data_IF_961904459959
#
_entry.id   IF_961904459959
#
_cell.length_a   1.000
_cell.length_b   1.000
_cell.length_c   1.000
_cell.angle_alpha   90.00
_cell.angle_beta   90.00
_cell.angle_gamma   90.00
#
_symmetry.space_group_name_H-M   'P 1'
#
loop_
_entity.id
_entity.type
_entity.pdbx_description
1 polymer ?
#
# COMPACT_ATOMS: atom_id res chain seq x y z
N UNK A 1 -28.04 7.41 1.10
CA UNK A 1 -26.64 6.74 0.86
C UNK A 1 -26.41 5.23 1.79
N UNK A 2 -26.63 4.58 1.35
CA UNK A 2 -26.55 3.24 2.12
C UNK A 2 -25.76 2.95 2.51
N UNK A 3 -25.28 1.58 3.59
CA UNK A 3 -24.31 1.70 4.24
C UNK A 3 -23.43 0.90 3.54
N UNK A 4 -23.46 0.02 2.40
CA UNK A 4 -22.89 -0.84 1.08
C UNK A 4 -22.26 0.27 0.44
N UNK A 5 -22.98 1.17 0.09
CA UNK A 5 -22.46 2.41 -0.63
C UNK A 5 -21.27 3.40 -0.19
N UNK A 6 -21.10 3.41 1.06
CA UNK A 6 -20.76 4.25 1.92
C UNK A 6 -19.27 3.20 2.00
N UNK A 7 -19.56 2.06 2.23
CA UNK A 7 -18.11 0.97 2.65
C UNK A 7 -17.57 0.99 1.37
N UNK A 8 -18.57 1.28 0.49
CA UNK A 8 -16.80 1.10 -1.30
C UNK A 8 -16.49 2.73 -1.94
N UNK A 9 -17.29 3.62 -1.18
CA UNK A 9 -16.85 5.12 -1.61
C UNK A 9 -15.80 5.59 -0.56
N UNK A 10 -15.89 4.67 0.82
CA UNK A 10 -14.36 5.00 1.67
C UNK A 10 -12.90 4.77 1.20
N UNK A 11 -12.88 3.83 1.01
CA UNK A 11 -11.56 3.34 0.21
C UNK A 11 -11.21 4.00 -1.39
N UNK A 12 -11.85 5.10 -1.50
CA UNK A 12 -12.49 5.39 -2.87
C UNK A 12 -11.45 6.94 -2.40
N UNK A 13 -12.60 7.30 -1.43
CA UNK A 13 -11.92 8.94 -0.92
C UNK A 13 -10.84 8.58 -0.06
N UNK A 14 -10.27 7.81 0.30
CA UNK A 14 -9.18 7.01 1.12
C UNK A 14 -7.56 7.44 -0.28
N UNK A 15 -7.97 6.40 -1.33
CA UNK A 15 -7.13 6.74 -2.33
C UNK A 15 -7.09 8.00 -2.81
N UNK A 16 -8.10 8.81 -2.72
CA UNK A 16 -7.48 10.41 -3.63
C UNK A 16 -7.37 11.03 -2.19
N UNK A 17 -7.44 10.75 -0.56
CA UNK A 17 -6.20 11.58 0.48
C UNK A 17 -4.82 11.08 0.43
N UNK A 18 -4.78 9.72 -0.80
CA UNK A 18 -3.21 9.15 -0.59
C UNK A 18 -2.47 9.72 -1.56
N UNK A 19 -3.39 10.06 -2.86
CA UNK A 19 -2.83 10.97 -4.20
C UNK A 19 -2.18 12.22 -3.34
N UNK A 20 -3.55 13.14 -2.74
CA UNK A 20 -2.99 14.25 -2.33
C UNK A 20 -1.82 14.13 -1.02
N UNK A 21 -1.18 13.48 -0.18
CA UNK A 21 -0.38 13.56 0.39
C UNK A 21 0.43 13.09 -0.72
N UNK A 22 0.55 12.05 -1.49
CA UNK A 22 1.89 11.94 -2.86
C UNK A 22 2.27 13.35 -3.49
N UNK A 23 1.29 13.68 -3.88
CA UNK A 23 1.44 15.49 -4.03
C UNK A 23 2.47 16.42 -3.29
N UNK A 24 1.99 16.48 -2.06
CA UNK A 24 2.69 17.16 -1.08
C UNK A 24 3.95 16.92 -1.15
N UNK A 25 3.95 15.06 -1.25
CA UNK A 25 5.32 14.68 -1.13
C UNK A 25 6.63 14.90 -1.64
N UNK A 26 5.76 15.09 -3.78
CA UNK A 26 6.61 15.05 -4.60
C UNK A 26 6.79 16.68 -4.75
N UNK A 27 6.10 17.80 -4.36
CA UNK A 27 6.28 19.02 -4.33
C UNK A 27 7.24 19.55 -3.20
N UNK A 28 7.46 18.80 -1.66
CA UNK A 28 8.27 18.88 -0.93
C UNK A 28 9.51 18.76 -0.95
N UNK A 29 10.27 17.45 -2.32
CA UNK A 29 11.32 16.78 -2.74
C UNK A 29 11.70 18.09 -3.93
N UNK A 30 11.07 19.14 -4.14
CA UNK A 30 11.41 20.07 -5.01
C UNK A 30 12.62 20.78 -4.39
N UNK A 31 12.45 21.08 -3.04
CA UNK A 31 12.93 21.74 -2.19
C UNK A 31 14.51 21.00 -1.56
N UNK A 32 14.55 19.52 -1.65
CA UNK A 32 15.46 19.13 -1.32
C UNK A 32 16.78 18.07 -2.49
N UNK A 33 17.62 19.48 -2.20
CA UNK A 33 18.85 19.80 -3.11
C UNK A 33 19.85 18.65 -2.58
N UNK A 34 21.08 18.39 -3.92
CA UNK A 34 22.19 17.51 -3.69
C UNK A 34 23.23 18.62 -3.27
N UNK A 35 23.90 17.61 -2.14
CA UNK A 35 25.07 18.68 -1.59
C UNK A 35 26.61 18.52 -2.16
N UNK A 36 26.97 19.24 -2.56
CA UNK A 36 28.75 19.35 -3.38
C UNK A 36 29.55 20.32 -2.11
N UNK A 37 31.12 19.60 -2.35
CA UNK A 37 32.04 19.97 -1.72
C UNK A 37 32.54 21.43 -2.55
N UNK A 38 33.63 22.30 -1.83
CA UNK A 38 34.04 23.52 -2.09
C UNK A 38 34.90 22.84 -3.52
N UNK A 39 35.23 21.73 -4.09
CA UNK A 39 35.92 21.41 -5.12
C UNK A 39 34.53 21.17 -6.43
N UNK A 40 33.31 21.17 -6.02
CA UNK A 40 32.24 20.45 -6.94
C UNK A 40 31.63 18.93 -6.85
N UNK A 41 32.46 18.46 -6.01
CA UNK A 41 32.49 17.02 -6.04
C UNK A 41 31.10 16.85 -5.26
N UNK A 42 30.47 15.43 -5.75
CA UNK A 42 28.99 15.49 -5.14
C UNK A 42 29.48 14.59 -3.61
N UNK A 43 28.83 15.06 -2.69
CA UNK A 43 28.88 14.69 -0.86
C UNK A 43 27.43 13.78 -0.90
N UNK A 44 26.20 14.57 -0.91
CA UNK A 44 24.96 13.69 -0.72
C UNK A 44 23.97 14.54 -1.50
N UNK A 45 23.31 13.19 -1.81
CA UNK A 45 21.61 13.81 -2.37
C UNK A 45 20.54 14.68 -1.70
N UNK A 46 21.59 15.20 -0.71
CA UNK A 46 20.52 16.71 0.73
C UNK A 46 20.35 15.64 1.94
N UNK A 47 19.21 16.52 2.57
CA UNK A 47 19.38 15.82 3.76
C UNK A 47 18.72 14.79 3.92
N UNK A 48 18.61 13.43 5.18
CA UNK A 48 18.69 12.03 5.40
C UNK A 48 16.96 12.06 5.67
N UNK A 49 16.61 13.53 6.58
CA UNK A 49 15.75 13.70 7.15
C UNK A 49 14.53 14.13 5.94
N UNK A 50 13.70 13.30 4.83
CA UNK A 50 12.73 14.15 4.09
C UNK A 50 11.71 13.81 4.39
N UNK A 51 10.89 15.51 4.36
CA UNK A 51 9.67 15.44 4.51
C UNK A 51 8.75 14.69 3.59
N UNK A 52 8.56 14.53 2.47
CA UNK A 52 8.65 13.65 1.77
C UNK A 52 8.10 12.02 1.81
N UNK A 53 9.54 11.62 2.47
CA UNK A 53 9.08 10.29 3.07
C UNK A 53 8.31 10.06 4.19
N UNK A 54 7.73 10.92 4.62
CA UNK A 54 6.77 10.61 6.03
C UNK A 54 5.24 10.99 5.11
N UNK A 55 5.03 12.03 4.49
CA UNK A 55 4.45 12.58 3.40
C UNK A 55 3.35 11.31 2.79
N UNK A 56 4.52 10.56 2.01
CA UNK A 56 4.38 9.14 1.30
C UNK A 56 3.84 8.20 2.34
N UNK A 57 4.67 8.11 3.33
CA UNK A 57 4.14 7.17 5.12
C UNK A 57 2.40 7.40 5.01
N UNK A 58 2.23 8.50 5.03
CA UNK A 58 0.90 9.29 5.78
C UNK A 58 -0.03 9.07 4.77
N UNK A 59 -0.03 9.25 3.44
CA UNK A 59 -0.61 9.01 2.41
C UNK A 59 -1.36 7.21 2.57
N UNK A 60 -0.37 6.66 2.35
CA UNK A 60 -0.13 5.61 2.43
C UNK A 60 -1.17 4.87 3.86
N UNK A 61 -0.72 5.30 5.03
CA UNK A 61 -1.30 5.20 6.57
C UNK A 61 -3.15 5.63 5.89
N UNK A 62 -3.30 6.82 5.45
CA UNK A 62 -4.72 7.01 5.30
C UNK A 62 -5.58 6.17 4.25
N UNK A 63 -4.84 5.78 3.33
CA UNK A 63 -5.08 4.78 2.06
C UNK A 63 -5.65 3.73 3.08
N UNK A 64 -4.55 3.09 3.52
CA UNK A 64 -4.78 1.74 4.20
C UNK A 64 -5.86 1.76 5.54
N UNK A 65 -6.08 2.77 6.28
CA UNK A 65 -7.41 3.18 7.33
C UNK A 65 -8.76 3.02 6.53
N UNK A 66 -8.52 3.96 5.58
CA UNK A 66 -9.94 4.11 5.11
C UNK A 66 -10.46 2.63 4.14
N UNK A 67 -9.79 1.81 3.61
CA UNK A 67 -9.53 0.67 3.37
C UNK A 67 -10.12 -0.71 4.47
N UNK A 68 -9.66 -0.49 5.30
CA UNK A 68 -9.95 -1.44 6.46
C UNK A 68 -11.49 -0.96 6.94
N UNK A 69 -11.62 0.72 7.04
CA UNK A 69 -12.89 1.08 7.88
C UNK A 69 -14.05 0.64 6.61
N UNK A 70 -13.69 0.85 5.18
CA UNK A 70 -14.71 0.15 4.45
C UNK A 70 -15.17 -1.25 4.71
N UNK A 71 -14.06 -2.12 4.43
CA UNK A 71 -14.23 -3.66 4.62
C UNK A 71 -14.60 -4.11 6.05
N UNK A 72 -14.19 -3.02 7.85
CA UNK A 72 -14.86 -3.15 8.34
C UNK A 72 -16.74 -3.48 8.45
N UNK A 73 -16.98 -2.56 7.53
CA UNK A 73 -18.35 -1.92 8.02
C UNK A 73 -19.53 -2.97 6.60
N UNK A 74 -18.52 -3.03 5.62
CA UNK A 74 -19.24 -4.04 4.66
C UNK A 74 -19.32 -5.47 5.04
N UNK A 75 -18.21 -5.88 6.28
CA UNK A 75 -18.44 -6.90 7.11
C UNK A 75 -19.13 -7.01 7.55
N UNK A 76 -19.50 -6.36 8.56
CA UNK A 76 -20.64 -6.22 9.49
C UNK A 76 -22.22 -6.01 8.94
N UNK A 77 -22.33 -5.23 7.96
CA UNK A 77 -23.36 -5.41 7.14
C UNK A 77 -23.52 -6.97 6.81
N UNK A 78 -23.24 -7.69 6.13
CA UNK A 78 -22.80 -8.88 5.58
C UNK A 78 -23.18 -9.52 6.39
N UNK A 79 -22.68 -9.69 8.15
CA UNK A 79 -22.90 -10.83 9.01
C UNK A 79 -24.61 -10.43 9.79
N UNK A 80 -25.27 -9.18 9.35
CA UNK A 80 -26.55 -9.06 9.62
C UNK A 80 -27.65 -9.42 9.13
N UNK A 81 -27.28 -9.31 7.60
CA UNK A 81 -28.43 -9.35 6.25
C UNK A 81 -27.92 -11.00 6.15
N UNK A 82 -29.25 -11.68 6.52
CA UNK A 82 -29.18 -13.33 5.86
C UNK A 82 -29.49 -13.52 4.20
N UNK A 83 -29.87 -12.57 3.34
CA UNK A 83 -29.80 -12.37 2.41
C UNK A 83 -28.84 -11.96 1.86
N UNK A 84 -28.34 -12.88 0.41
CA UNK A 84 -26.77 -12.20 -0.59
C UNK A 84 -27.41 -11.29 -0.97
N UNK A 85 -27.29 -10.26 0.11
CA UNK A 85 -27.50 -8.76 -1.23
C UNK A 85 -26.12 -8.55 -2.35
N UNK A 86 -26.23 -8.39 -3.41
CA UNK A 86 -24.73 -8.54 -4.36
C UNK A 86 -24.16 -7.03 -4.01
N UNK A 87 -24.66 -5.79 -3.43
CA UNK A 87 -24.27 -4.68 -3.34
C UNK A 87 -23.59 -4.70 -2.47
N UNK A 88 -24.00 -5.63 -0.74
CA UNK A 88 -22.85 -5.70 0.01
C UNK A 88 -22.02 -6.68 -0.24
N UNK A 89 -22.34 -7.98 -0.64
CA UNK A 89 -21.30 -8.81 -1.30
C UNK A 89 -19.83 -8.05 -1.75
N UNK A 90 -20.28 -6.74 -3.19
CA UNK A 90 -19.25 -6.44 -3.97
C UNK A 90 -18.60 -5.65 -3.16
N UNK A 91 -19.28 -4.85 -1.91
CA UNK A 91 -18.22 -3.73 -1.61
C UNK A 91 -17.59 -4.58 -0.33
N UNK A 92 -17.94 -6.16 0.08
CA UNK A 92 -17.07 -6.85 1.08
C UNK A 92 -15.59 -7.07 -0.01
N UNK A 93 -16.21 -7.97 -1.08
CA UNK A 93 -14.77 -8.22 -1.70
C UNK A 93 -13.83 -7.03 -2.30
N UNK A 94 -14.65 -5.53 -2.77
CA UNK A 94 -13.72 -4.64 -3.09
C UNK A 94 -12.89 -3.94 -1.93
N UNK A 95 -13.50 -4.06 -0.19
CA UNK A 95 -13.08 -4.10 0.87
C UNK A 95 -11.68 -4.75 1.37
N UNK A 96 -11.98 -5.93 0.80
CA UNK A 96 -10.64 -6.64 1.49
C UNK A 96 -9.73 -6.50 -0.45
N UNK A 97 -9.94 -6.34 -1.44
CA UNK A 97 -9.08 -6.19 -1.97
C UNK A 97 -8.16 -4.80 -2.27
N UNK A 98 -9.03 -3.82 -2.02
CA UNK A 98 -8.18 -2.47 -1.45
C UNK A 98 -7.36 -2.51 -0.20
N UNK A 99 -7.84 -2.90 1.17
CA UNK A 99 -6.94 -3.81 2.17
C UNK A 99 -5.33 -4.31 1.45
N UNK A 100 -5.67 -5.09 0.69
CA UNK A 100 -4.49 -5.61 0.02
C UNK A 100 -3.40 -5.21 -0.43
N UNK A 101 -4.08 -3.99 -1.66
CA UNK A 101 -3.40 -3.11 -2.32
C UNK A 101 -2.33 -2.05 -1.49
N UNK A 102 -3.15 -1.85 -0.51
CA UNK A 102 -2.74 -0.89 0.80
C UNK A 102 -1.49 -1.56 1.84
N UNK A 103 -1.67 -2.85 1.80
CA UNK A 103 -0.52 -3.78 2.85
C UNK A 103 0.28 -3.64 1.61
N UNK A 104 0.46 -3.59 0.34
CA UNK A 104 1.37 -3.77 -0.77
C UNK A 104 1.93 -3.07 -0.86
N UNK A 105 1.59 -1.74 -0.81
CA UNK A 105 1.55 -0.13 -0.98
C UNK A 105 3.07 -0.16 0.35
N UNK A 106 2.23 0.06 1.80
CA UNK A 106 3.00 -0.24 2.62
C UNK A 106 4.56 -0.94 2.80
N UNK A 107 3.95 -2.31 2.20
CA UNK A 107 5.48 -2.86 2.44
C UNK A 107 6.84 -2.55 1.21
N UNK A 108 6.03 -2.68 0.14
CA UNK A 108 6.62 -1.94 -1.22
C UNK A 108 7.52 -0.77 -0.42
N UNK A 109 7.02 0.77 0.10
CA UNK A 109 6.94 1.72 0.46
C UNK A 109 8.37 1.51 1.92
N UNK A 110 8.51 0.17 3.10
CA UNK A 110 9.23 -0.05 3.45
C UNK A 110 10.41 -0.40 3.24
N UNK A 111 10.45 -1.43 1.89
CA UNK A 111 11.49 -2.30 1.47
C UNK A 111 12.23 -0.77 0.32
N UNK A 112 11.32 -0.50 -0.40
CA UNK A 112 12.42 0.74 -1.07
C UNK A 112 13.04 1.78 0.10
N UNK A 113 12.29 2.41 1.19
CA UNK A 113 13.22 3.09 1.90
C UNK A 113 14.26 1.98 2.88
N UNK A 114 14.11 0.98 2.95
CA UNK A 114 15.08 0.07 3.27
C UNK A 114 16.07 0.09 1.97
N UNK A 115 16.06 -0.65 0.88
CA UNK A 115 17.04 -0.35 0.28
C UNK A 115 17.51 0.71 -0.56
N UNK A 116 17.01 2.30 -0.06
CA UNK A 116 17.69 3.15 -0.47
C UNK A 116 18.46 3.56 1.13
N UNK A 117 18.51 3.10 2.12
CA UNK A 117 19.51 3.21 2.83
C UNK A 117 20.70 2.63 2.84
N UNK A 118 21.24 1.47 2.14
CA UNK A 118 22.60 1.02 1.41
C UNK A 118 23.31 2.05 0.31
N UNK A 119 24.45 2.59 0.65
CA UNK A 119 25.14 3.02 0.02
C UNK A 119 24.78 4.05 0.30
N UNK A 120 25.79 5.52 -0.23
CA UNK A 120 25.64 6.70 -0.23
C UNK A 120 25.73 7.56 1.30
N UNK A 121 25.05 8.38 1.04
CA UNK A 121 25.30 9.87 2.36
C UNK A 121 24.43 9.31 3.42
N UNK A 122 23.41 8.47 3.26
CA UNK A 122 22.71 8.00 4.48
C UNK A 122 23.49 6.88 5.40
N UNK A 123 24.33 6.51 4.77
CA UNK A 123 25.61 5.94 5.88
C UNK A 123 26.58 6.71 6.60
N UNK A 124 26.42 7.99 6.45
CA UNK A 124 27.66 9.02 7.13
C UNK A 124 27.11 10.04 7.71
N UNK A 125 25.37 9.65 8.17
CA UNK A 125 24.92 10.93 8.79
C UNK A 125 24.89 10.60 10.07
N UNK A 126 24.55 11.46 11.44
CA UNK A 126 24.55 11.68 12.21
C UNK A 126 23.37 10.35 13.18
N UNK A 127 23.59 9.41 14.13
CA UNK A 127 22.64 8.67 14.38
C UNK A 127 21.59 9.07 14.37
N UNK A 128 20.72 10.62 14.98
CA UNK A 128 19.53 10.90 15.33
C UNK A 128 18.80 11.07 13.68
N UNK A 129 19.82 11.55 12.81
CA UNK A 129 19.13 11.65 11.20
C UNK A 129 19.01 10.25 10.85
N UNK A 130 19.82 9.14 11.41
CA UNK A 130 18.72 7.88 10.59
C UNK A 130 18.39 7.35 11.20
N UNK A 131 17.93 7.82 12.71
CA UNK A 131 16.86 6.84 13.47
C UNK A 131 15.23 7.28 13.23
N UNK A 132 15.23 8.74 12.57
CA UNK A 132 14.24 9.84 11.86
C UNK A 132 14.35 9.13 10.59
N UNK A 133 15.27 9.52 9.99
CA UNK A 133 14.59 9.89 8.31
C UNK A 133 14.91 8.27 7.64
N UNK A 134 15.23 7.35 8.45
CA UNK A 134 15.79 5.54 8.03
C UNK A 134 14.95 4.70 8.70
N UNK A 135 15.23 4.80 9.84
CA UNK A 135 14.14 3.47 10.90
C UNK A 135 12.92 3.42 11.24
N UNK A 136 12.74 5.41 11.66
CA UNK A 136 11.41 5.74 12.07
C UNK A 136 10.72 5.61 10.97
N UNK A 137 10.24 5.72 10.13
CA UNK A 137 9.29 5.58 8.53
C UNK A 137 9.80 4.08 8.53
N UNK A 138 10.27 3.19 8.48
CA UNK A 138 10.16 1.96 8.08
C UNK A 138 9.59 0.85 9.18
N UNK A 139 9.67 1.75 10.24
CA UNK A 139 9.10 0.94 11.68
C UNK A 139 7.88 1.09 11.93
N UNK A 140 7.14 2.34 11.27
CA UNK A 140 5.87 2.76 11.55
C UNK A 140 5.16 2.18 10.64
N UNK A 141 5.62 2.22 9.23
CA UNK A 141 5.09 1.59 7.65
C UNK A 141 4.74 -0.03 8.11
N UNK A 142 6.13 -0.84 8.83
CA UNK A 142 5.93 -2.31 9.32
C UNK A 142 4.60 -2.30 10.27
N UNK A 143 4.76 -1.75 11.75
CA UNK A 143 3.63 -1.63 12.32
C UNK A 143 2.32 -1.18 11.72
N UNK A 144 2.22 -0.19 10.99
CA UNK A 144 0.89 -0.05 10.29
C UNK A 144 0.36 -1.23 9.39
N UNK A 145 1.38 -1.83 8.45
CA UNK A 145 1.04 -3.36 7.78
C UNK A 145 0.50 -4.22 8.65
N UNK A 146 1.28 -4.64 9.80
CA UNK A 146 0.84 -5.46 10.51
C UNK A 146 -0.60 -5.13 11.54
N UNK A 147 -0.50 -4.39 11.39
CA UNK A 147 -1.77 -3.77 12.48
C UNK A 147 -3.08 -3.96 11.46
N UNK A 148 -3.25 -3.58 10.21
CA UNK A 148 -3.87 -3.68 9.29
C UNK A 148 -3.99 -5.03 9.22
N UNK A 149 -3.52 -5.34 8.84
CA UNK A 149 -3.17 -6.99 8.55
C UNK A 149 -4.12 -7.81 9.48
N UNK A 150 -3.68 -7.66 11.03
CA UNK A 150 -4.17 -8.09 12.17
C UNK A 150 -5.75 -7.92 12.25
N UNK A 151 -5.95 -6.42 11.88
CA UNK A 151 -7.49 -6.32 12.31
C UNK A 151 -8.32 -6.23 11.31
N UNK A 152 -7.80 -7.24 9.87
CA UNK A 152 -8.56 -6.87 8.71
C UNK A 152 -8.64 -8.83 8.59
N UNK A 153 -7.91 -9.64 9.15
CA UNK A 153 -7.88 -10.94 8.70
C UNK A 153 -7.64 -11.71 9.90
N UNK A 154 -7.33 -11.65 11.00
CA UNK A 154 -7.03 -12.18 12.28
C UNK A 154 -7.91 -11.73 13.43
N UNK A 155 -7.85 -10.93 13.53
CA UNK A 155 -9.34 -10.64 14.99
C UNK A 155 -10.44 -10.88 14.25
N UNK A 156 -11.02 -10.39 13.05
CA UNK A 156 -12.29 -10.20 12.30
C UNK A 156 -13.41 -11.27 12.45
N UNK A 157 -14.33 -10.83 13.61
CA UNK A 157 -15.51 -11.23 13.97
C UNK A 157 -16.52 -11.90 12.87
N UNK A 158 -16.12 -11.80 11.07
CA UNK A 158 -17.04 -12.45 10.52
C UNK A 158 -17.32 -13.77 10.35
N UNK A 159 -17.88 -14.48 10.87
CA UNK A 159 -18.24 -15.98 11.23
C UNK A 159 -19.86 -15.32 10.54
N UNK A 160 -19.90 -15.82 9.17
CA UNK A 160 -21.35 -16.97 8.84
C UNK A 160 -20.90 -18.40 7.97
N UNK A 161 -19.97 -19.08 9.25
CA UNK A 161 -20.00 -20.39 9.40
C UNK A 161 -20.36 -20.92 10.28
N UNK A 162 -21.62 -21.54 11.09
CA UNK A 162 -22.09 -22.21 12.20
C UNK A 162 -21.77 -21.52 13.57
N UNK A 163 -23.33 -20.90 13.98
CA UNK A 163 -24.06 -20.46 14.95
C UNK A 163 -24.02 -21.85 16.36
N UNK A 164 -23.44 -22.73 15.78
CA UNK A 164 -24.21 -23.78 16.93
C UNK A 164 -22.69 -24.38 17.16
N UNK A 165 -21.87 -23.77 16.95
CA UNK A 165 -20.30 -24.15 17.36
C UNK A 165 -19.97 -23.50 18.79
N UNK A 166 -20.36 -23.21 19.93
CA UNK A 166 -19.57 -22.73 21.28
C UNK A 166 -18.30 -22.46 21.46
N UNK A 167 -18.20 -21.09 21.87
CA UNK A 167 -17.46 -20.21 22.35
C UNK A 167 -15.78 -21.46 22.77
N UNK A 168 -14.86 -21.38 21.64
CA UNK A 168 -13.75 -22.04 21.86
C UNK A 168 -13.02 -20.94 21.11
N UNK A 169 -11.73 -20.48 21.11
CA UNK A 169 -10.84 -19.46 20.54
C UNK A 169 -10.42 -20.05 19.13
N UNK A 170 -9.56 -18.88 18.60
CA UNK A 170 -9.54 -19.01 16.97
C UNK A 170 -9.64 -20.17 16.67
N UNK A 171 -9.91 -20.89 15.80
CA UNK A 171 -9.96 -21.80 15.22
C UNK A 171 -9.17 -22.93 14.24
N UNK A 172 -8.35 -23.59 14.50
CA UNK A 172 -7.00 -24.08 13.66
C UNK A 172 -6.54 -23.63 12.15
N UNK A 173 -7.58 -23.32 11.26
CA UNK A 173 -7.58 -23.02 10.31
C UNK A 173 -7.61 -21.43 10.13
N UNK A 174 -7.98 -20.75 11.06
CA UNK A 174 -8.27 -19.82 10.99
C UNK A 174 -6.29 -18.97 11.42
N UNK A 175 -5.94 -19.56 12.63
CA UNK A 175 -4.47 -19.26 13.09
C UNK A 175 -3.49 -19.84 11.93
N UNK A 176 -3.81 -20.74 11.49
CA UNK A 176 -2.88 -21.16 10.19
C UNK A 176 -3.12 -20.25 9.19
N UNK A 177 -4.30 -19.58 8.29
CA UNK A 177 -4.60 -18.52 7.66
C UNK A 177 -4.08 -17.23 7.84
N UNK A 178 -3.64 -16.79 9.16
CA UNK A 178 -3.47 -15.31 9.93
C UNK A 178 -1.76 -15.50 9.78
N UNK A 179 -1.10 -16.52 10.23
CA UNK A 179 -0.06 -16.72 10.51
C UNK A 179 0.63 -17.40 8.60
N UNK A 180 -0.10 -17.63 8.42
CA UNK A 180 0.02 -18.10 6.42
C UNK A 180 0.58 -16.55 5.51
N UNK A 181 -0.36 -15.55 5.96
CA UNK A 181 0.08 -14.57 5.69
C UNK A 181 0.68 -13.00 6.43
N UNK A 182 0.77 -13.23 7.66
CA UNK A 182 1.86 -12.57 8.51
C UNK A 182 2.80 -12.91 8.38
N UNK A 183 3.76 -14.32 8.36
CA UNK A 183 4.62 -14.65 8.76
C UNK A 183 5.89 -14.10 7.40
N UNK A 184 5.36 -14.15 6.35
CA UNK A 184 6.44 -13.79 5.35
C UNK A 184 6.83 -12.04 5.35
N UNK A 185 5.81 -11.43 6.19
CA UNK A 185 5.50 -9.84 6.37
C UNK A 185 6.71 -9.90 7.58
N UNK A 186 6.32 -10.56 8.55
CA UNK A 186 6.84 -10.24 10.01
C UNK A 186 8.26 -10.14 9.48
N UNK A 187 8.95 -11.71 8.95
CA UNK A 187 10.53 -12.42 8.42
C UNK A 187 10.49 -10.77 8.03
N UNK A 188 10.43 -10.34 7.03
CA UNK A 188 10.79 -9.42 6.49
C UNK A 188 11.01 -8.21 7.02
N UNK A 189 10.33 -7.52 7.69
CA UNK A 189 10.32 -6.90 8.88
C UNK A 189 11.69 -7.25 9.51
N UNK A 190 11.96 -8.35 10.46
CA UNK A 190 12.91 -8.74 11.19
C UNK A 190 14.16 -8.67 10.20
N UNK A 191 14.21 -9.54 9.45
CA UNK A 191 15.27 -9.31 8.57
C UNK A 191 15.79 -7.48 8.18
N UNK A 192 15.18 -6.86 7.85
CA UNK A 192 15.47 -5.60 7.36
C UNK A 192 15.94 -4.71 8.16
N UNK A 193 15.42 -4.61 9.67
CA UNK A 193 15.63 -4.06 10.66
C UNK A 193 17.46 -4.73 11.34
N UNK A 194 17.29 -6.33 11.47
CA UNK A 194 18.32 -6.82 12.29
C UNK A 194 19.70 -6.19 10.50
N UNK A 195 19.05 -6.61 9.46
CA UNK A 195 20.24 -6.04 8.44
C UNK A 195 20.80 -4.52 8.46
N UNK A 196 20.28 -3.91 8.92
CA UNK A 196 20.25 -2.31 9.10
C UNK A 196 21.27 -2.10 10.39
N UNK A 197 20.51 -2.23 11.34
CA UNK A 197 21.96 -2.73 13.14
C UNK A 197 22.95 -3.46 12.63
N UNK A 198 23.04 -4.40 11.79
CA UNK A 198 24.35 -5.53 11.46
C UNK A 198 25.12 -4.18 10.83
N UNK A 199 24.79 -3.87 9.31
CA UNK A 199 25.80 -3.12 8.48
C UNK A 199 25.98 -1.59 9.44
N UNK A 200 25.73 -0.80 10.25
CA UNK A 200 26.01 -0.10 11.34
C UNK A 200 27.09 -0.19 12.35
N UNK A 201 27.29 -1.37 12.76
CA UNK A 201 27.53 -1.71 13.93
C UNK A 201 29.04 -2.57 12.98
N UNK A 202 28.96 -2.98 11.73
CA UNK A 202 30.45 -3.62 10.98
C UNK A 202 31.13 -2.69 9.96
N UNK A 203 30.46 -1.80 9.59
CA UNK A 203 31.01 -1.02 8.64
C UNK A 203 30.94 -1.64 7.30
N UNK A 204 30.93 -1.12 5.78
CA UNK A 204 30.76 -1.58 4.57
C UNK A 204 31.46 -2.79 4.40
N UNK A 205 32.71 -3.33 4.70
CA UNK A 205 33.30 -4.49 5.20
C UNK A 205 32.51 -6.06 4.97
N UNK A 206 31.22 -5.89 5.33
CA UNK A 206 30.21 -7.23 5.54
C UNK A 206 28.94 -7.21 4.69
N UNK A 207 29.36 -5.80 3.96
CA UNK A 207 27.53 -5.78 3.31
C UNK A 207 27.16 -7.13 2.39
N UNK A 208 27.87 -7.79 1.58
CA UNK A 208 27.36 -8.88 0.89
C UNK A 208 27.19 -10.09 1.98
N UNK A 209 27.22 -10.32 3.27
CA UNK A 209 27.31 -11.34 4.36
C UNK A 209 25.70 -10.60 4.59
N UNK A 210 25.61 -9.30 4.99
CA UNK A 210 24.50 -8.60 6.01
C UNK A 210 23.22 -9.34 4.70
N UNK A 211 23.43 -9.06 3.73
CA UNK A 211 22.37 -9.74 2.38
C UNK A 211 22.12 -10.62 2.53
N UNK A 212 23.15 -12.01 2.56
CA UNK A 212 22.59 -13.25 2.69
C UNK A 212 22.35 -13.60 4.24
N UNK A 213 22.23 -12.96 5.17
CA UNK A 213 21.22 -13.31 6.06
C UNK A 213 20.24 -12.54 6.31
N UNK A 214 20.20 -11.44 5.58
CA UNK A 214 18.79 -10.66 5.08
C UNK A 214 17.60 -11.80 4.31
N UNK A 215 18.29 -12.17 3.14
CA UNK A 215 17.38 -13.12 2.33
C UNK A 215 17.39 -14.30 2.83
N UNK A 216 18.12 -15.24 3.61
CA UNK A 216 17.65 -16.49 4.45
C UNK A 216 16.68 -15.71 5.73
N UNK A 217 16.70 -14.84 6.39
CA UNK A 217 15.73 -14.71 6.92
C UNK A 217 13.99 -14.30 6.28
N UNK A 218 14.51 -13.65 4.67
CA UNK A 218 12.82 -13.74 4.28
C UNK A 218 12.73 -14.85 3.42
N UNK A 219 13.61 -15.77 2.91
CA UNK A 219 13.04 -17.14 2.62
C UNK A 219 12.46 -18.15 3.28
N UNK A 220 13.18 -17.92 5.01
CA UNK A 220 12.72 -18.75 5.92
C UNK A 220 11.20 -18.35 5.71
N UNK A 221 10.84 -16.86 6.07
CA UNK A 221 9.35 -16.49 6.48
C UNK A 221 8.80 -16.87 5.23
N UNK A 222 8.64 -16.71 4.07
CA UNK A 222 8.36 -17.39 2.98
C UNK A 222 7.84 -18.93 3.03
N UNK A 223 8.64 -19.72 3.71
CA UNK A 223 8.87 -20.99 3.29
C UNK A 223 7.57 -21.29 4.74
N UNK A 224 8.06 -20.78 5.38
CA UNK A 224 6.81 -21.13 6.72
C UNK A 224 5.82 -20.37 6.59
N UNK A 225 5.52 -19.54 5.36
CA UNK A 225 4.19 -18.83 5.27
C UNK A 225 3.63 -19.50 4.67
N UNK A 226 4.44 -19.75 3.48
CA UNK A 226 4.04 -21.07 2.61
C UNK A 226 3.49 -22.21 3.12
N UNK A 227 4.11 -23.18 4.06
CA UNK A 227 3.33 -24.19 5.22
C UNK A 227 2.20 -24.08 5.50
N UNK A 228 1.68 -22.87 6.78
CA UNK A 228 0.90 -22.43 7.08
C UNK A 228 -0.16 -22.22 6.36
N UNK A 229 0.23 -21.42 5.06
CA UNK A 229 -1.21 -21.28 3.50
C UNK A 229 -1.73 -22.66 2.93
N UNK A 230 -0.68 -23.77 3.24
CA UNK A 230 -1.05 -25.29 2.96
C UNK A 230 -1.98 -25.96 4.40
N UNK A 231 -1.79 -25.20 5.06
CA UNK A 231 -2.59 -26.49 6.08
C UNK A 231 -4.02 -25.67 6.45
N UNK A 232 -4.43 -24.73 6.28
CA UNK A 232 -5.37 -23.72 5.70
C UNK A 232 -6.22 -24.54 4.59
N UNK A 233 -5.66 -24.65 3.56
CA UNK A 233 -6.17 -25.30 2.13
C UNK A 233 -6.50 -26.71 2.60
N UNK A 234 -5.87 -27.45 3.34
CA UNK A 234 -5.47 -28.85 3.48
C UNK A 234 -7.51 -29.73 3.69
N UNK A 235 -8.38 -28.57 4.69
CA UNK A 235 -9.70 -29.02 4.88
C UNK A 235 -10.50 -28.67 3.60
N UNK A 236 -11.29 -29.99 3.08
CA UNK A 236 -11.84 -30.36 2.26
C UNK A 236 -12.52 -29.02 1.96
N UNK A 237 -12.52 -28.31 0.31
CA UNK A 237 -13.21 -27.40 -0.09
C UNK A 237 -14.51 -27.60 0.11
N UNK A 238 -15.74 -26.65 -0.03
CA UNK A 238 -16.92 -26.57 -0.16
C UNK A 238 -17.33 -26.79 -1.40
N UNK A 239 -18.29 -27.36 -2.10
CA UNK A 239 -19.03 -28.02 -3.09
C UNK A 239 -18.83 -26.60 -4.25
N UNK A 240 -17.69 -26.15 -5.29
CA UNK A 240 -18.08 -25.67 -6.49
C UNK A 240 -19.75 -25.13 -6.98
N UNK A 241 -20.19 -24.09 -6.27
CA UNK A 241 -21.56 -23.31 -6.63
C UNK A 241 -22.27 -23.56 -7.99
N UNK A 242 -22.91 -24.23 -8.81
CA UNK A 242 -22.86 -24.03 -10.02
C UNK A 242 -23.21 -22.55 -11.11
N UNK A 243 -22.39 -22.61 -11.98
CA UNK A 243 -22.36 -21.37 -12.74
C UNK A 243 -23.13 -21.21 -14.32
N UNK A 244 -23.90 -20.09 -14.00
CA UNK A 244 -25.59 -20.29 -15.19
C UNK A 244 -24.83 -19.29 -16.01
N UNK A 245 -24.39 -19.73 -17.40
CA UNK A 245 -23.58 -19.50 -18.61
C UNK A 245 -23.98 -17.86 -19.07
N UNK A 246 -25.01 -17.49 -19.44
CA UNK A 246 -25.57 -16.84 -20.69
C UNK A 246 -25.98 -15.38 -20.50
N UNK A 247 -26.26 -15.01 -19.50
CA UNK A 247 -26.67 -13.88 -19.06
C UNK A 247 -24.96 -13.14 -18.29
N UNK A 248 -24.27 -13.68 -18.26
CA UNK A 248 -23.02 -14.13 -17.29
C UNK A 248 -22.07 -13.19 -18.28
N UNK A 249 -21.78 -13.75 -19.38
CA UNK A 249 -20.11 -12.54 -20.39
C UNK A 249 -20.17 -11.56 -20.37
N UNK A 250 -21.29 -10.51 -20.95
CA UNK A 250 -21.00 -9.15 -20.83
C UNK A 250 -20.81 -9.01 -19.51
N UNK A 251 -21.43 -8.75 -18.28
CA UNK A 251 -21.43 -8.40 -17.11
C UNK A 251 -20.19 -8.57 -16.99
N UNK A 252 -19.80 -10.38 -16.52
CA UNK A 252 -18.46 -10.01 -15.95
C UNK A 252 -16.95 -9.54 -17.13
N UNK A 253 -17.30 -9.59 -17.82
CA UNK A 253 -16.44 -8.45 -18.88
C UNK A 253 -16.48 -6.74 -18.39
N UNK A 254 -17.47 -6.42 -18.88
CA UNK A 254 -17.30 -5.36 -18.11
C UNK A 254 -17.30 -4.70 -16.17
N UNK A 255 -17.33 -5.83 -15.79
CA UNK A 255 -16.45 -6.07 -14.47
C UNK A 255 -15.20 -6.14 -14.05
N UNK A 256 -14.23 -6.63 -15.11
CA UNK A 256 -12.93 -7.15 -14.92
C UNK A 256 -12.66 -6.00 -15.64
N UNK A 257 -12.83 -5.12 -17.16
CA UNK A 257 -12.86 -3.91 -17.50
C UNK A 257 -12.18 -2.83 -16.46
N UNK A 258 -13.47 -2.89 -15.73
CA UNK A 258 -13.79 -1.66 -14.85
C UNK A 258 -12.65 -2.15 -13.65
N UNK A 259 -12.26 -3.01 -13.26
CA UNK A 259 -11.07 -3.24 -12.46
C UNK A 259 -9.78 -2.96 -12.90
N UNK A 260 -9.63 -3.40 -14.04
CA UNK A 260 -8.23 -2.79 -14.83
C UNK A 260 -8.23 -1.35 -15.48
N UNK A 261 -9.42 -1.25 -15.77
CA UNK A 261 -9.62 0.49 -15.72
C UNK A 261 -9.07 1.11 -14.57
N UNK A 262 -9.50 0.81 -13.20
CA UNK A 262 -9.62 1.31 -12.47
C UNK A 262 -7.71 1.44 -11.27
N UNK A 263 -7.64 0.01 -11.63
CA UNK A 263 -5.97 -0.04 -11.21
C UNK A 263 -5.42 0.92 -12.62
N UNK A 264 -5.24 0.94 -13.39
CA UNK A 264 -4.44 1.61 -14.67
C UNK A 264 -4.55 2.62 -14.58
N UNK A 265 -5.69 3.64 -14.69
CA UNK A 265 -6.42 4.96 -14.23
C UNK A 265 -5.69 5.64 -12.64
N UNK A 266 -5.78 4.59 -11.79
CA UNK A 266 -5.07 5.16 -10.81
C UNK A 266 -3.36 5.23 -10.26
N UNK A 267 -2.96 4.55 -11.24
CA UNK A 267 -1.15 4.43 -11.12
C UNK A 267 -1.07 5.94 -12.19
N UNK A 268 -1.56 5.80 -13.18
CA UNK A 268 -1.65 6.83 -14.40
C UNK A 268 -1.57 8.56 -13.44
N UNK A 269 -2.91 8.51 -12.63
CA UNK A 269 -2.69 9.53 -11.96
C UNK A 269 -1.75 9.82 -10.78
N UNK A 270 -1.47 8.73 -10.61
CA UNK A 270 0.08 9.08 -9.31
C UNK A 270 1.56 9.14 -9.81
N UNK A 271 1.72 8.86 -11.25
CA UNK A 271 2.80 8.78 -11.61
C UNK A 271 2.60 10.51 -12.89
N UNK A 272 1.56 10.81 -13.05
CA UNK A 272 1.73 11.96 -13.74
C UNK A 272 1.67 12.97 -12.47
N UNK A 273 1.06 13.04 -11.70
CA UNK A 273 0.84 13.71 -10.93
C UNK A 273 2.49 13.67 -10.12
N UNK A 274 2.95 12.75 -9.86
CA UNK A 274 4.12 13.11 -9.16
C UNK A 274 5.81 13.29 -10.17
N UNK A 275 5.38 12.88 -11.82
CA UNK A 275 6.27 13.47 -12.65
C UNK A 275 5.73 15.45 -13.18
N UNK A 276 4.88 15.48 -12.61
CA UNK A 276 4.47 17.41 -13.08
C UNK A 276 5.12 17.79 -12.15
N UNK A 277 5.79 17.25 -11.31
CA UNK A 277 6.32 18.36 -10.17
C UNK A 277 8.36 18.30 -10.58
N UNK A 278 8.14 17.47 -10.96
CA UNK A 278 9.87 16.95 -11.30
C UNK A 278 9.59 17.96 -12.79
N UNK A 279 8.67 18.21 -13.45
CA UNK A 279 8.73 19.15 -15.00
C UNK A 279 8.99 20.64 -14.57
N UNK A 280 8.97 21.06 -12.94
CA UNK A 280 9.29 22.31 -12.04
C UNK A 280 10.81 22.49 -11.72
N UNK A 281 11.48 21.00 -11.94
CA UNK A 281 13.08 21.30 -11.69
C UNK A 281 13.82 21.83 -13.11
N UNK A 282 14.61 22.93 -13.18
CA UNK A 282 15.62 23.54 -13.76
C UNK A 282 17.15 23.00 -13.25
N UNK A 283 17.02 21.65 -14.14
CA UNK A 283 18.64 21.08 -14.05
C UNK A 283 19.27 22.36 -14.97
N UNK A 284 20.03 23.29 -14.31
CA UNK A 284 20.78 24.25 -14.60
C UNK A 284 22.06 23.49 -14.76
N UNK A 285 23.18 23.57 -15.94
CA UNK A 285 24.28 23.19 -16.70
C UNK A 285 25.37 23.24 -15.52
N UNK A 286 25.53 24.36 -14.53
CA UNK A 286 26.27 24.54 -13.64
C UNK A 286 26.90 23.49 -12.36
N UNK A 287 26.41 22.51 -12.52
CA UNK A 287 26.52 21.00 -11.47
C UNK A 287 25.99 21.41 -9.96
N UNK A 288 25.18 22.78 -9.52
CA UNK A 288 24.85 23.20 -8.53
C UNK A 288 23.57 22.26 -8.32
N UNK A 289 22.45 21.25 -8.56
CA UNK A 289 21.23 21.13 -8.48
C UNK A 289 20.04 21.44 -9.37
N UNK A 290 19.07 22.09 -8.87
CA UNK A 290 18.06 22.66 -9.61
C UNK A 290 17.39 23.96 -9.14
N UNK A 291 16.90 24.19 -9.86
CA UNK A 291 15.82 25.13 -9.92
C UNK A 291 14.83 25.42 -9.79
N UNK A 292 13.76 25.75 -9.00
CA UNK A 292 12.36 25.49 -8.82
C UNK A 292 11.95 26.84 -9.61
N UNK A 293 10.97 26.32 -10.99
CA UNK A 293 10.07 26.80 -11.65
C UNK A 293 8.77 27.19 -11.05
N UNK A 294 8.37 28.31 -11.53
CA UNK A 294 7.32 29.28 -10.85
C UNK A 294 6.30 28.00 -11.43
N UNK A 295 5.16 28.52 -10.71
CA UNK A 295 3.92 27.70 -11.16
C UNK A 295 3.39 28.44 -11.91
N UNK A 296 3.10 27.82 -13.37
CA UNK A 296 2.82 28.46 -14.70
C UNK A 296 1.22 28.25 -15.10
N UNK A 297 0.55 28.70 -15.67
CA UNK A 297 -0.92 28.40 -16.13
C UNK A 297 -0.64 27.17 -17.14
N UNK A 298 0.45 27.02 -17.71
CA UNK A 298 0.63 25.83 -18.42
C UNK A 298 0.99 24.80 -17.69
N UNK A 299 1.60 24.49 -16.74
CA UNK A 299 2.02 23.77 -15.75
C UNK A 299 0.83 23.36 -15.11
N UNK A 300 -0.06 24.15 -14.56
CA UNK A 300 -1.63 24.17 -14.02
C UNK A 300 -2.33 22.91 -14.85
N UNK A 301 -2.44 23.66 -15.98
CA UNK A 301 -3.66 23.12 -16.83
C UNK A 301 -3.25 22.14 -18.00
N UNK A 302 -1.77 21.93 -17.87
CA UNK A 302 -1.01 20.87 -19.47
C UNK A 302 -0.57 19.73 -18.28
N UNK A 303 0.21 20.05 -17.31
CA UNK A 303 1.14 18.71 -16.38
C UNK A 303 0.25 18.29 -15.14
N UNK A 304 0.11 19.26 -14.53
CA UNK A 304 -1.15 18.96 -13.16
C UNK A 304 -2.37 18.46 -13.44
N UNK A 305 -3.26 18.97 -13.71
CA UNK A 305 -4.73 18.76 -14.21
C UNK A 305 -4.55 17.45 -14.54
N UNK A 306 -4.06 17.08 -15.91
CA UNK A 306 -4.90 15.55 -15.83
C UNK A 306 -4.77 14.70 -15.23
N UNK A 307 -3.54 14.82 -14.26
CA UNK A 307 -3.69 13.61 -12.81
C UNK A 307 -4.40 13.84 -12.45
N UNK A 308 -5.21 15.23 -11.42
CA UNK A 308 -6.48 15.49 -11.24
C UNK A 308 -7.55 14.65 -11.65
N UNK A 309 -8.06 14.92 -13.02
CA UNK A 309 -8.86 14.40 -13.83
C UNK A 309 -8.88 13.30 -13.59
N UNK A 310 -8.05 12.23 -13.53
CA UNK A 310 -7.48 10.49 -13.54
C UNK A 310 -8.16 10.55 -12.37
N UNK A 311 -7.37 11.19 -11.38
CA UNK A 311 -8.05 10.56 -9.95
C UNK A 311 -9.43 10.62 -9.85
N UNK A 312 -10.02 11.45 -10.17
CA UNK A 312 -11.48 12.07 -9.54
C UNK A 312 -12.41 10.84 -10.78
N UNK A 313 -11.63 10.68 -12.22
CA UNK A 313 -12.33 9.60 -13.19
C UNK A 313 -12.22 7.78 -12.76
N UNK A 314 -11.33 8.00 -11.92
CA UNK A 314 -10.60 6.49 -11.40
C UNK A 314 -12.31 6.09 -10.21
N UNK A 315 -12.05 7.25 -9.33
CA UNK A 315 -13.12 7.17 -8.00
C UNK A 315 -14.36 7.88 -8.21
N UNK A 316 -14.99 8.54 -9.18
CA UNK A 316 -16.31 8.32 -9.88
C UNK A 316 -17.14 6.93 -10.38
N UNK A 317 -15.95 6.56 -11.32
CA UNK A 317 -15.87 5.45 -12.70
C UNK A 317 -16.36 4.26 -11.85
N UNK A 318 -15.41 3.61 -10.68
CA UNK A 318 -15.38 2.62 -9.93
C UNK A 318 -16.45 2.55 -9.17
N UNK A 319 -16.17 3.82 -8.69
CA UNK A 319 -17.81 4.04 -8.00
C UNK A 319 -18.97 3.89 -8.32
N UNK A 320 -19.59 4.51 -9.30
CA UNK A 320 -20.47 4.47 -10.45
C UNK A 320 -21.11 2.83 -10.47
N UNK A 321 -19.96 2.49 -11.37
CA UNK A 321 -20.06 1.05 -11.88
C UNK A 321 -20.26 0.13 -10.93
N UNK A 322 -20.04 0.06 -9.41
CA UNK A 322 -20.03 -0.91 -8.33
C UNK A 322 -21.33 -0.48 -8.22
N UNK A 323 -21.94 0.66 -8.21
CA UNK A 323 -23.50 0.74 -7.55
C UNK A 323 -24.73 0.64 -8.54
N UNK A 324 -24.45 1.07 -9.83
CA UNK A 324 -25.15 0.75 -11.10
C UNK A 324 -25.16 -0.82 -11.46
N UNK A 325 -24.17 -1.37 -11.04
CA UNK A 325 -24.40 -2.75 -11.16
C UNK A 325 -25.53 -3.52 -10.33
N UNK A 326 -25.85 -3.03 -9.06
CA UNK A 326 -26.39 -3.78 -8.06
C UNK A 326 -27.70 -2.95 -7.48
N UNK A 327 -27.82 -1.82 -8.65
CA UNK A 327 -28.98 -0.78 -8.69
C UNK A 327 -30.86 -1.60 -8.82
N UNK A 328 -31.29 -1.68 -7.97
CA UNK A 328 -32.71 -2.37 -8.09
C UNK A 328 -33.72 -1.68 -8.97
N UNK A 329 -34.18 -2.52 -10.23
CA UNK A 329 -35.11 -1.73 -10.82
C UNK A 329 -36.12 -1.01 -10.39
#
# INVERSE_FOLDING_TARGET
MGLSQRAILTPLVGLVIAWAFFMFAAWSNLYVQPEYDAGGAWISDGPIVRPSTFLYLAGIAAFALAALSGLKTSGAQRARNDSEDGLTLAAYRFGNLTVIIALAGGAIFALANFFGAFGGSTAEGSLLERLVGVYLPILLATALVVTVLLLAFVFRDDKTEDRSASKKGLDPRQKALGLGYAIPIIAAAIAVIFGLVVYDVTGTSLEAWVWVIIQVIIAAGIILGTHYARMAKAEKPAPAKPRTAWASGAWNLNFVLSIVFGAVVSVMAFVFGIGSFEELRDYNFDYAGWEVLPISLNWVVGDFAPAVVLILLVTIGLYATMTERHRAR
#
